data_IF_941024875021
#
_entry.id   IF_941024875021
#
_cell.length_a   1.000
_cell.length_b   1.000
_cell.length_c   1.000
_cell.angle_alpha   90.00
_cell.angle_beta   90.00
_cell.angle_gamma   90.00
#
_symmetry.space_group_name_H-M   'P 1'
#
loop_
_entity.id
_entity.type
_entity.pdbx_description
1 polymer ?
#
# COMPACT_ATOMS: atom_id res chain seq x y z
N UNK A 1 -23.51 -52.76 16.75
CA UNK A 1 -22.23 -51.95 15.73
C UNK A 1 -22.27 -50.95 15.18
N UNK A 2 -23.22 -50.94 14.29
CA UNK A 2 -23.71 -49.30 13.40
C UNK A 2 -23.96 -48.37 14.01
N UNK A 3 -23.93 -47.86 14.79
CA UNK A 3 -24.16 -46.91 16.06
C UNK A 3 -22.76 -46.27 16.14
N UNK A 4 -21.58 -47.38 16.88
CA UNK A 4 -20.69 -47.20 17.14
C UNK A 4 -19.90 -46.60 15.91
N UNK A 5 -19.81 -47.48 15.04
CA UNK A 5 -19.09 -46.63 13.66
C UNK A 5 -19.63 -45.41 13.30
N UNK A 6 -20.65 -45.14 13.39
CA UNK A 6 -21.08 -43.43 12.91
C UNK A 6 -20.64 -42.51 13.82
N UNK A 7 -20.42 -42.42 14.88
CA UNK A 7 -19.97 -41.82 16.22
C UNK A 7 -18.72 -41.58 15.94
N UNK A 8 -17.80 -42.60 15.53
CA UNK A 8 -16.22 -42.69 15.16
C UNK A 8 -15.99 -42.03 14.46
N UNK A 9 -16.87 -41.81 13.31
CA UNK A 9 -16.61 -41.10 12.01
C UNK A 9 -17.18 -40.14 11.47
N UNK A 10 -18.08 -39.42 12.44
CA UNK A 10 -18.44 -38.07 12.74
C UNK A 10 -17.74 -37.13 13.46
N UNK A 11 -16.92 -38.05 14.45
CA UNK A 11 -15.49 -37.37 15.62
C UNK A 11 -14.78 -37.00 14.59
N UNK A 12 -13.87 -38.07 14.14
CA UNK A 12 -12.81 -37.71 12.87
C UNK A 12 -12.98 -36.93 11.71
N UNK A 13 -14.35 -36.46 11.16
CA UNK A 13 -14.83 -35.63 10.40
C UNK A 13 -14.32 -34.26 11.12
N UNK A 14 -15.17 -34.35 12.01
CA UNK A 14 -15.08 -32.69 12.90
C UNK A 14 -13.37 -31.83 13.54
N UNK A 15 -12.51 -33.40 13.66
CA UNK A 15 -11.51 -32.80 13.78
C UNK A 15 -10.21 -32.61 12.59
N UNK A 16 -10.73 -33.47 11.32
CA UNK A 16 -9.93 -32.55 10.08
C UNK A 16 -10.52 -31.27 9.38
N UNK A 17 -11.85 -31.25 10.51
CA UNK A 17 -12.22 -29.12 9.67
C UNK A 17 -11.38 -28.41 10.68
N UNK A 18 -10.87 -29.03 12.27
CA UNK A 18 -10.93 -27.85 12.86
C UNK A 18 -8.91 -27.18 12.24
N UNK A 19 -8.31 -28.71 11.81
CA UNK A 19 -6.50 -28.35 11.56
C UNK A 19 -6.04 -27.37 10.06
N UNK A 20 -7.42 -26.84 9.49
CA UNK A 20 -7.50 -26.20 8.36
C UNK A 20 -7.54 -24.94 8.40
N UNK A 21 -7.80 -24.06 9.66
CA UNK A 21 -8.12 -22.82 9.92
C UNK A 21 -6.91 -22.55 10.43
N UNK A 22 -5.28 -22.96 10.78
CA UNK A 22 -4.56 -22.39 11.34
C UNK A 22 -3.54 -22.20 9.85
N UNK A 23 -3.39 -22.61 8.79
CA UNK A 23 -2.99 -22.61 7.51
C UNK A 23 -3.67 -21.52 6.68
N UNK A 24 -4.89 -20.32 7.09
CA UNK A 24 -4.42 -18.98 6.39
C UNK A 24 -3.51 -17.75 6.43
N UNK A 25 -2.57 -18.25 5.43
CA UNK A 25 -1.41 -17.60 5.34
C UNK A 25 -1.44 -16.04 5.42
N UNK A 26 -0.59 -16.13 6.94
CA UNK A 26 -0.24 -14.36 6.93
C UNK A 26 1.37 -14.56 5.89
N UNK A 27 0.52 -14.10 4.99
CA UNK A 27 1.53 -13.40 4.02
C UNK A 27 1.24 -12.30 4.24
N UNK A 28 2.95 -12.15 5.15
CA UNK A 28 3.60 -11.08 5.47
C UNK A 28 4.20 -10.34 4.41
N UNK A 29 3.28 -8.94 4.24
CA UNK A 29 3.78 -8.06 3.00
C UNK A 29 5.50 -7.80 3.47
N UNK A 30 6.28 -7.81 3.34
CA UNK A 30 6.77 -7.72 2.75
C UNK A 30 7.54 -6.11 2.67
N UNK A 31 7.44 -5.51 3.76
CA UNK A 31 7.66 -3.88 3.16
C UNK A 31 8.92 -4.21 2.45
N UNK A 32 8.97 -3.92 1.29
CA UNK A 32 10.09 -3.23 0.41
C UNK A 32 10.98 -2.20 1.32
N UNK A 33 11.57 -3.25 2.64
CA UNK A 33 12.64 -2.04 3.03
C UNK A 33 13.11 -1.17 2.03
N UNK A 34 12.40 0.23 1.75
CA UNK A 34 13.91 0.59 0.35
C UNK A 34 15.30 0.85 1.05
N UNK A 35 15.63 0.13 0.43
CA UNK A 35 17.80 0.39 0.88
C UNK A 35 17.69 1.93 1.09
N UNK A 36 17.94 2.58 1.73
CA UNK A 36 18.13 3.54 2.66
C UNK A 36 17.92 4.96 1.32
N UNK A 37 16.50 5.00 0.94
CA UNK A 37 16.01 5.84 -0.05
C UNK A 37 16.48 7.40 0.65
N UNK A 38 17.35 7.92 -0.41
CA UNK A 38 17.83 8.75 -0.09
C UNK A 38 16.44 9.97 -0.23
N UNK A 39 16.40 11.08 1.14
CA UNK A 39 15.48 12.01 0.94
C UNK A 39 15.88 12.90 -0.25
N UNK A 40 14.86 13.31 -0.94
CA UNK A 40 14.76 14.13 -1.91
C UNK A 40 14.76 15.56 -1.18
N UNK A 41 15.86 16.31 -1.50
CA UNK A 41 15.50 18.03 -0.94
C UNK A 41 14.67 18.34 -1.37
N UNK A 42 13.80 19.04 -0.23
CA UNK A 42 12.74 19.63 -0.96
C UNK A 42 13.41 21.00 -1.62
N UNK A 43 14.03 21.89 -0.94
CA UNK A 43 14.55 22.81 -1.82
C UNK A 43 15.15 22.29 -3.70
N UNK A 44 14.75 21.39 -3.97
CA UNK A 44 15.19 20.49 -4.98
C UNK A 44 14.27 20.89 -5.73
N UNK A 45 12.44 20.70 -5.28
CA UNK A 45 11.87 19.94 -5.77
C UNK A 45 11.45 21.62 -6.84
N UNK A 46 10.92 21.39 -8.04
CA UNK A 46 10.86 22.56 -9.26
C UNK A 46 9.57 21.84 -9.91
N UNK A 47 8.74 22.62 -10.33
CA UNK A 47 7.14 22.64 -11.00
C UNK A 47 8.09 21.30 -12.23
N UNK A 48 7.22 20.27 -13.06
CA UNK A 48 7.64 19.79 -14.50
C UNK A 48 8.16 19.14 -13.72
N UNK A 49 8.84 18.73 -12.72
CA UNK A 49 9.72 17.24 -12.57
C UNK A 49 8.58 16.49 -12.36
N UNK A 50 9.14 14.66 -12.74
CA UNK A 50 8.05 13.77 -12.78
C UNK A 50 8.31 12.34 -11.71
N UNK A 51 7.77 11.92 -11.01
CA UNK A 51 7.87 10.94 -10.11
C UNK A 51 7.31 9.68 -10.40
N UNK A 52 7.02 8.50 -9.24
CA UNK A 52 6.42 7.20 -9.15
C UNK A 52 6.02 7.38 -7.53
N UNK A 53 4.25 6.97 -7.55
CA UNK A 53 3.98 6.99 -6.21
C UNK A 53 3.93 5.45 -6.03
N UNK A 54 3.47 5.14 -4.99
CA UNK A 54 3.21 3.74 -4.31
C UNK A 54 2.02 3.67 -4.04
N UNK A 55 0.77 3.00 -3.76
CA UNK A 55 -0.14 3.38 -3.21
C UNK A 55 -0.53 1.57 -3.33
N UNK A 56 -1.56 1.04 -2.49
CA UNK A 56 -2.69 -0.19 -2.65
C UNK A 56 -4.01 0.23 -2.83
N UNK A 57 -4.42 -0.08 -4.28
CA UNK A 57 -5.81 0.61 -4.30
C UNK A 57 -7.11 -0.67 -4.65
N UNK A 58 -6.21 -1.58 -4.37
CA UNK A 58 -7.50 -2.81 -3.63
C UNK A 58 -6.42 -4.11 -3.33
N UNK A 59 -6.94 -4.65 -2.31
CA UNK A 59 -6.46 -6.04 -1.70
C UNK A 59 -5.35 -5.03 -0.28
N UNK A 60 -4.35 -6.03 -1.23
CA UNK A 60 -2.97 -5.61 0.04
C UNK A 60 -1.71 -5.80 -1.60
N UNK A 61 -1.62 -5.44 -2.06
CA UNK A 61 -0.61 -5.35 -3.76
C UNK A 61 -0.70 -3.75 -3.83
N UNK A 62 0.53 -3.33 -3.85
CA UNK A 62 1.23 -2.18 -3.79
C UNK A 62 1.14 -2.04 -5.70
N UNK A 63 0.49 -1.06 -5.65
CA UNK A 63 0.72 -0.11 -7.26
C UNK A 63 1.44 0.55 -7.66
N UNK A 64 2.31 0.76 -8.67
CA UNK A 64 2.83 2.57 -8.82
C UNK A 64 1.80 3.33 -10.11
N UNK A 65 1.93 4.45 -9.71
CA UNK A 65 1.29 5.25 -10.66
C UNK A 65 1.99 6.51 -10.75
N UNK A 66 2.06 7.51 -12.10
CA UNK A 66 2.70 8.31 -12.61
C UNK A 66 2.21 9.76 -11.42
N UNK A 67 3.09 10.33 -11.25
CA UNK A 67 3.00 11.81 -10.45
C UNK A 67 4.00 13.40 -11.59
N UNK A 68 3.45 14.35 -11.63
CA UNK A 68 4.12 15.77 -12.03
C UNK A 68 4.12 16.48 -10.91
N UNK A 69 4.51 17.22 -10.81
CA UNK A 69 5.00 18.44 -9.58
C UNK A 69 4.95 19.52 -10.46
N UNK A 70 3.60 19.82 -9.29
CA UNK A 70 3.20 21.32 -10.16
C UNK A 70 3.76 22.57 -8.94
N UNK A 71 4.26 22.05 -7.97
CA UNK A 71 4.68 22.98 -7.22
C UNK A 71 4.74 22.68 -5.80
N UNK A 72 5.44 24.15 -4.65
CA UNK A 72 5.69 23.45 -3.39
C UNK A 72 4.40 24.63 -2.73
N UNK A 73 3.98 24.72 -1.83
CA UNK A 73 3.19 25.37 -1.07
C UNK A 73 3.72 25.63 0.43
N UNK A 74 4.29 26.78 0.87
CA UNK A 74 4.97 26.90 2.11
C UNK A 74 3.92 27.14 3.34
N UNK A 75 4.11 26.98 4.17
CA UNK A 75 3.26 27.15 5.70
C UNK A 75 2.09 26.42 5.21
N UNK A 76 1.46 25.35 4.66
CA UNK A 76 0.68 24.31 4.37
C UNK A 76 0.84 23.07 4.80
N UNK A 77 -0.13 22.75 5.58
CA UNK A 77 -1.33 23.01 6.26
C UNK A 77 -0.69 23.95 7.52
N UNK A 78 0.74 24.27 8.08
CA UNK A 78 0.63 24.46 9.64
C UNK A 78 2.11 25.90 8.73
N UNK A 79 2.41 26.41 9.22
CA UNK A 79 3.45 27.40 9.19
C UNK A 79 5.07 27.24 9.60
N UNK A 80 5.38 25.72 9.62
CA UNK A 80 6.11 25.01 9.80
C UNK A 80 6.46 23.68 8.71
N UNK A 81 5.08 23.96 7.84
CA UNK A 81 4.96 22.53 7.09
C UNK A 81 5.18 23.24 5.62
N UNK A 82 5.27 22.37 4.55
CA UNK A 82 4.77 22.73 3.34
C UNK A 82 4.28 21.46 2.39
N UNK A 83 3.69 21.89 1.43
CA UNK A 83 2.60 20.44 0.80
C UNK A 83 3.36 20.54 -0.51
N UNK A 84 3.75 19.52 -1.13
CA UNK A 84 3.74 19.40 -2.49
C UNK A 84 2.79 19.05 -3.20
N UNK A 85 2.40 20.39 -4.12
CA UNK A 85 0.93 19.60 -5.37
C UNK A 85 1.85 18.96 -6.31
N UNK A 86 0.87 17.81 -6.61
CA UNK A 86 1.27 17.07 -7.80
C UNK A 86 -0.03 16.72 -8.39
N UNK A 87 0.48 16.90 -9.82
CA UNK A 87 -0.73 15.88 -10.86
C UNK A 87 -0.30 14.18 -11.09
N UNK A 88 -1.73 13.56 -10.84
CA UNK A 88 -1.61 12.46 -10.72
C UNK A 88 -2.00 11.80 -12.31
N UNK A 89 -1.29 10.60 -12.61
CA UNK A 89 -1.47 9.49 -14.01
C UNK A 89 -1.26 8.70 -13.81
N UNK A 90 -1.80 7.62 -14.89
CA UNK A 90 -2.13 6.32 -15.18
C UNK A 90 -3.77 5.72 -14.48
N UNK A 91 -3.77 4.83 -15.13
CA UNK A 91 -5.56 4.21 -15.17
C UNK A 91 -6.33 4.20 -13.91
N UNK A 92 -5.39 3.45 -12.52
CA UNK A 92 -6.28 3.88 -11.40
C UNK A 92 -6.27 4.98 -10.99
N UNK A 93 -5.26 6.03 -10.59
CA UNK A 93 -5.41 6.94 -10.25
C UNK A 93 -5.62 8.02 -10.46
N UNK A 94 -6.00 8.04 -12.05
CA UNK A 94 -6.99 8.96 -13.23
C UNK A 94 -8.45 8.94 -13.08
N UNK A 95 -8.76 7.77 -12.39
CA UNK A 95 -9.97 7.41 -12.36
C UNK A 95 -10.84 7.41 -10.99
N UNK A 96 -9.89 7.35 -9.88
CA UNK A 96 -10.17 7.05 -8.54
C UNK A 96 -9.66 8.92 -7.95
N UNK A 97 -8.41 9.23 -8.40
CA UNK A 97 -7.64 10.18 -7.44
C UNK A 97 -7.64 10.01 -6.51
N UNK A 98 -7.46 11.09 -5.51
CA UNK A 98 -7.11 10.46 -4.17
C UNK A 98 -8.24 10.60 -2.87
N UNK A 99 -8.08 9.52 -2.05
CA UNK A 99 -8.78 9.11 -1.31
C UNK A 99 -8.36 9.15 0.10
N UNK A 100 -9.44 9.21 1.39
CA UNK A 100 -8.99 8.97 2.66
C UNK A 100 -8.70 7.49 2.92
N UNK A 101 -7.00 7.60 3.54
CA UNK A 101 -6.63 5.73 3.80
C UNK A 101 -5.65 6.07 2.83
N UNK A 102 -5.16 6.94 1.72
CA UNK A 102 -3.74 7.00 1.20
C UNK A 102 -2.85 7.68 1.67
N UNK A 103 -3.00 8.49 2.90
CA UNK A 103 -2.29 8.96 3.51
C UNK A 103 -1.34 8.16 4.13
N UNK A 104 0.61 8.31 3.49
CA UNK A 104 1.80 7.47 3.82
C UNK A 104 2.31 6.91 2.48
N UNK A 105 1.15 6.72 1.42
CA UNK A 105 1.84 6.37 0.01
C UNK A 105 3.34 7.17 -0.47
N UNK A 106 4.21 6.21 -0.59
CA UNK A 106 5.58 7.13 -0.91
C UNK A 106 5.39 7.48 -2.34
N UNK A 107 6.16 8.70 -2.31
CA UNK A 107 6.54 9.13 -3.62
C UNK A 107 7.80 9.41 -3.86
N UNK A 108 8.90 9.29 -5.02
CA UNK A 108 9.91 9.16 -5.29
C UNK A 108 9.88 9.92 -7.09
N UNK A 109 11.34 10.53 -6.70
CA UNK A 109 11.80 11.36 -7.76
C UNK A 109 13.17 10.70 -7.88
N UNK A 110 13.79 10.07 -9.27
CA UNK A 110 15.04 9.81 -9.51
C UNK A 110 15.09 8.66 -8.34
N UNK A 111 14.00 7.71 -8.00
CA UNK A 111 14.17 6.77 -7.27
C UNK A 111 14.71 7.12 -5.76
N UNK A 112 14.41 8.57 -5.60
CA UNK A 112 14.54 8.93 -3.99
C UNK A 112 13.22 9.78 -3.70
N UNK A 113 13.16 9.00 -1.89
CA UNK A 113 11.92 10.00 -1.11
C UNK A 113 11.62 11.18 -1.01
#
# INVERSE_FOLDING_TARGET
MKRFFVTVLTLAFALAMAGNAALAQQKTVAARNAPDAQFFPLEDIKPGMKGVALTVFSGSEAEEFGIEILGVLPGFPNPKQSAIIARLSGKNAERTGVFGGMSGSPVYIDGRL
#
